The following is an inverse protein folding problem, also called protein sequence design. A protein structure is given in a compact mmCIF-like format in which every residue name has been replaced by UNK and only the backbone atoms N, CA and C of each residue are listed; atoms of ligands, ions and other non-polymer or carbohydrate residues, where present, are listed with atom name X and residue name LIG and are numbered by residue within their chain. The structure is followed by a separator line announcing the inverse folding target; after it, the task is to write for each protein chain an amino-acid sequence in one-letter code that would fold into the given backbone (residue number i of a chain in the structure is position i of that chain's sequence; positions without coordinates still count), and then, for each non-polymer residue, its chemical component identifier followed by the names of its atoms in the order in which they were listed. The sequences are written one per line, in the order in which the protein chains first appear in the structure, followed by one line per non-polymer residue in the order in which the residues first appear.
data_IF_827767315606
#
_entry.id   IF_827767315606
#
_cell.length_a   1.000
_cell.length_b   1.000
_cell.length_c   1.000
_cell.angle_alpha   90.00
_cell.angle_beta   90.00
_cell.angle_gamma   90.00
#
_symmetry.space_group_name_H-M   'P 1'
#
loop_
_entity.id
_entity.type
_entity.pdbx_description
1 polymer ?
#
# COMPACT_ATOMS: atom_id res chain seq x y z
N UNK A 1 2.55 -27.60 -16.73
CA UNK A 1 2.26 -28.95 -16.88
C UNK A 1 2.21 -30.05 -16.42
N UNK A 2 2.67 -30.07 -15.46
CA UNK A 2 1.92 -31.79 -13.83
C UNK A 2 0.72 -31.33 -13.59
N UNK A 3 0.01 -30.18 -13.10
CA UNK A 3 -1.04 -30.28 -12.78
C UNK A 3 -2.35 -29.80 -13.76
N UNK A 4 -2.29 -29.70 -15.28
CA UNK A 4 -3.19 -29.89 -15.94
C UNK A 4 -3.15 -31.05 -16.55
N UNK A 5 -2.28 -31.85 -16.61
CA UNK A 5 -2.11 -32.90 -16.94
C UNK A 5 -3.18 -33.77 -15.94
N UNK A 6 -2.75 -33.72 -14.67
CA UNK A 6 -3.48 -34.56 -13.59
C UNK A 6 -4.81 -34.27 -13.28
N UNK A 7 -5.24 -32.58 -13.56
CA UNK A 7 -6.76 -32.31 -13.90
C UNK A 7 -7.16 -32.79 -15.03
N UNK A 8 -6.81 -32.72 -16.19
CA UNK A 8 -7.23 -33.16 -17.48
C UNK A 8 -7.33 -34.88 -17.24
N UNK A 9 -6.90 -36.03 -16.51
CA UNK A 9 -6.77 -37.14 -16.28
C UNK A 9 -7.80 -37.01 -15.07
N UNK A 10 -7.95 -36.61 -14.16
CA UNK A 10 -9.32 -36.48 -13.08
C UNK A 10 -10.68 -36.29 -13.84
N UNK A 11 -10.76 -35.08 -14.93
CA UNK A 11 -12.01 -35.07 -15.97
C UNK A 11 -12.56 -36.12 -16.23
N UNK A 12 -11.34 -36.67 -17.06
CA UNK A 12 -11.78 -37.77 -18.34
C UNK A 12 -11.91 -39.21 -17.31
N UNK A 13 -11.63 -39.38 -16.10
CA UNK A 13 -12.26 -40.27 -14.80
C UNK A 13 -13.82 -40.34 -14.88
N UNK A 14 -13.59 -38.76 -14.29
CA UNK A 14 -15.17 -38.75 -14.06
C UNK A 14 -15.67 -38.55 -15.09
N UNK A 15 -15.67 -38.16 -16.41
CA UNK A 15 -16.81 -39.02 -17.30
C UNK A 15 -16.87 -39.98 -17.74
N UNK A 16 -15.70 -40.63 -17.73
CA UNK A 16 -15.63 -42.28 -17.61
C UNK A 16 -16.63 -43.31 -16.60
N UNK A 17 -16.77 -42.91 -15.63
CA UNK A 17 -17.46 -43.34 -14.43
C UNK A 17 -18.91 -42.39 -14.90
N UNK A 18 -19.37 -41.72 -15.47
CA UNK A 18 -20.74 -40.90 -15.19
C UNK A 18 -20.61 -40.51 -13.91
N UNK A 19 -19.75 -39.79 -13.12
CA UNK A 19 -19.87 -38.83 -12.20
C UNK A 19 -20.18 -37.84 -12.19
N UNK A 20 -19.65 -37.02 -13.40
CA UNK A 20 -20.16 -35.97 -14.19
C UNK A 20 -20.89 -35.63 -15.38
N UNK A 21 -21.32 -35.06 -16.05
CA UNK A 21 -21.76 -34.70 -17.52
C UNK A 21 -20.86 -33.19 -18.04
N UNK A 22 -20.46 -32.49 -16.93
CA UNK A 22 -20.18 -31.15 -17.18
C UNK A 22 -21.30 -30.04 -17.78
N UNK A 23 -22.56 -30.75 -18.00
CA UNK A 23 -23.33 -29.73 -18.49
C UNK A 23 -23.73 -28.37 -18.09
N UNK A 24 -23.02 -28.41 -16.36
CA UNK A 24 -23.18 -27.42 -15.78
C UNK A 24 -22.02 -27.13 -15.00
N UNK A 25 -21.29 -26.02 -15.80
CA UNK A 25 -20.01 -25.59 -15.26
C UNK A 25 -20.53 -24.75 -13.73
N UNK A 26 -20.42 -24.46 -12.28
CA UNK A 26 -20.82 -23.94 -11.18
C UNK A 26 -19.48 -23.51 -11.14
N UNK A 27 -18.93 -22.10 -11.59
CA UNK A 27 -17.46 -21.95 -11.26
C UNK A 27 -18.13 -21.11 -9.84
N UNK A 28 -17.47 -21.52 -9.22
CA UNK A 28 -17.43 -21.18 -7.64
C UNK A 28 -15.83 -20.25 -7.47
N UNK A 29 -16.37 -19.23 -7.61
CA UNK A 29 -15.18 -18.43 -7.60
C UNK A 29 -14.70 -18.19 -6.58
N UNK A 30 -13.47 -18.38 -5.54
CA UNK A 30 -12.55 -18.42 -4.42
C UNK A 30 -12.03 -17.19 -4.78
N UNK A 31 -12.34 -15.91 -3.64
CA UNK A 31 -11.43 -14.47 -3.42
C UNK A 31 -10.08 -15.24 -3.05
N UNK A 32 -9.14 -14.89 -3.01
CA UNK A 32 -7.27 -14.78 -3.15
C UNK A 32 -7.56 -13.91 -2.15
N UNK A 33 -7.63 -13.64 -0.68
CA UNK A 33 -6.82 -12.65 0.46
C UNK A 33 -5.74 -12.17 -0.29
N UNK A 34 -5.93 -10.44 -0.65
CA UNK A 34 -4.64 -10.09 -0.63
C UNK A 34 -3.87 -10.21 0.33
N UNK A 35 -2.61 -10.02 0.47
CA UNK A 35 -1.66 -10.14 1.87
C UNK A 35 -1.47 -8.92 1.98
N UNK A 36 -2.12 -8.31 2.51
CA UNK A 36 -2.25 -7.03 2.94
C UNK A 36 -3.12 -6.71 4.49
N UNK A 37 -2.78 -5.87 5.45
CA UNK A 37 -3.12 -6.27 6.84
C UNK A 37 -4.16 -4.63 6.60
N UNK A 38 -5.46 -4.97 7.01
CA UNK A 38 -6.46 -3.90 6.97
C UNK A 38 -6.10 -2.82 7.31
N UNK A 39 -5.79 -2.09 6.03
CA UNK A 39 -5.21 -0.78 5.88
C UNK A 39 -5.91 0.59 6.76
N UNK A 40 -5.70 1.07 7.52
CA UNK A 40 -6.31 2.53 7.93
C UNK A 40 -5.51 3.43 7.62
N UNK A 41 -6.04 4.27 6.98
CA UNK A 41 -5.03 5.41 6.54
C UNK A 41 -3.88 5.50 7.43
N UNK A 42 -4.28 5.92 8.69
CA UNK A 42 -2.96 5.99 9.73
C UNK A 42 -1.61 5.07 9.23
N UNK A 43 -2.14 3.92 9.13
CA UNK A 43 -1.12 2.77 8.77
C UNK A 43 -0.17 3.22 7.44
N UNK A 44 -0.99 3.40 6.29
CA UNK A 44 -0.89 3.39 5.20
C UNK A 44 0.54 4.47 5.60
N UNK A 45 0.02 5.51 5.80
CA UNK A 45 1.21 7.01 6.08
C UNK A 45 2.22 6.13 6.69
N UNK A 46 2.36 5.83 7.99
CA UNK A 46 3.11 4.77 8.80
C UNK A 46 4.25 4.20 7.80
N UNK A 47 3.48 3.38 7.44
CA UNK A 47 4.64 2.33 6.15
C UNK A 47 4.68 3.16 5.18
N UNK A 48 4.57 4.09 4.44
CA UNK A 48 4.91 4.82 3.52
C UNK A 48 5.93 5.65 3.54
N UNK A 49 5.96 6.63 4.90
CA UNK A 49 6.93 6.96 5.34
C UNK A 49 8.26 6.04 5.76
N UNK A 50 8.05 5.14 6.72
CA UNK A 50 8.73 3.87 6.76
C UNK A 50 9.29 3.43 5.68
N UNK A 51 9.06 3.11 4.40
CA UNK A 51 9.35 2.50 3.26
C UNK A 51 10.45 3.46 2.40
N UNK A 52 9.82 4.80 2.52
CA UNK A 52 10.68 6.06 1.57
C UNK A 52 11.90 6.42 2.56
N UNK A 53 12.02 5.91 3.71
CA UNK A 53 13.42 6.37 4.39
C UNK A 53 14.06 4.91 4.42
N UNK A 54 13.98 3.73 4.21
CA UNK A 54 14.54 2.58 4.03
C UNK A 54 14.90 3.28 2.62
N UNK A 55 13.95 3.20 1.60
CA UNK A 55 14.37 2.72 0.31
C UNK A 55 16.11 3.95 0.10
N UNK A 56 15.67 5.45 0.88
CA UNK A 56 16.77 6.36 0.53
C UNK A 56 17.89 5.70 1.38
N UNK A 57 17.52 5.16 2.55
CA UNK A 57 18.82 4.98 2.68
C UNK A 57 19.65 3.46 2.31
N UNK A 58 19.06 3.02 1.31
CA UNK A 58 19.49 1.78 0.00
C UNK A 58 20.00 2.00 -0.79
N UNK A 59 19.93 3.56 -1.15
CA UNK A 59 20.59 4.35 -2.63
C UNK A 59 21.92 4.17 -3.13
N UNK A 60 22.54 4.29 -1.79
CA UNK A 60 24.27 4.21 -1.83
C UNK A 60 24.64 2.84 -2.63
N UNK A 61 23.97 1.64 -2.73
CA UNK A 61 23.75 0.27 -3.16
C UNK A 61 24.17 0.39 -4.81
N UNK A 62 23.36 1.40 -5.48
CA UNK A 62 22.75 1.83 -6.62
C UNK A 62 24.00 3.19 -7.14
N UNK A 63 24.90 3.18 -5.97
CA UNK A 63 25.84 4.86 -6.10
C UNK A 63 24.69 6.37 -6.74
N UNK A 64 24.00 6.14 -6.27
CA UNK A 64 22.87 7.35 -5.96
C UNK A 64 23.10 7.81 -4.41
N UNK A 65 22.76 9.66 -4.88
CA UNK A 65 22.95 9.68 -3.01
C UNK A 65 21.57 9.23 -2.18
N UNK A 66 22.11 8.58 -0.71
CA UNK A 66 21.59 8.51 -0.09
C UNK A 66 20.83 9.60 0.44
N UNK A 67 19.78 9.67 1.28
CA UNK A 67 18.89 10.41 1.92
C UNK A 67 18.77 10.09 3.42
N UNK A 68 19.36 10.58 4.78
CA UNK A 68 19.12 10.35 5.94
C UNK A 68 18.53 11.49 6.05
N UNK A 69 16.67 11.41 6.85
CA UNK A 69 16.48 12.48 7.19
C UNK A 69 15.63 12.72 8.75
N UNK A 70 17.06 12.61 9.46
CA UNK A 70 16.71 12.65 11.24
C UNK A 70 15.03 12.90 11.69
N UNK A 71 14.68 14.27 11.15
CA UNK A 71 13.65 14.99 11.27
C UNK A 71 12.47 13.93 11.25
N UNK A 72 12.41 13.54 9.92
CA UNK A 72 11.57 12.58 9.22
C UNK A 72 11.41 11.06 10.26
N UNK A 73 12.91 11.03 10.79
CA UNK A 73 13.12 9.84 11.37
C UNK A 73 12.36 9.57 13.20
N UNK A 74 12.72 10.91 13.32
CA UNK A 74 11.81 11.61 14.82
C UNK A 74 10.06 12.08 14.56
N UNK A 75 9.53 12.05 13.55
CA UNK A 75 8.35 12.42 13.00
C UNK A 75 7.55 10.74 12.64
N UNK A 76 8.79 9.98 12.22
CA UNK A 76 8.10 8.49 12.26
C UNK A 76 7.72 7.99 13.86
N UNK A 77 8.48 8.50 14.62
CA UNK A 77 8.14 7.84 16.07
C UNK A 77 6.93 8.67 16.55
N UNK A 78 6.45 9.80 15.90
CA UNK A 78 5.12 10.22 16.77
C UNK A 78 4.13 9.66 15.96
N UNK A 79 4.20 9.70 14.61
CA UNK A 79 3.28 9.21 14.00
C UNK A 79 2.75 7.19 13.89
N UNK A 80 4.09 6.62 14.63
CA UNK A 80 3.78 5.39 15.55
C UNK A 80 2.86 5.21 16.69
N UNK A 81 3.18 6.30 17.46
CA UNK A 81 2.43 6.53 18.52
C UNK A 81 0.86 7.14 18.19
N UNK A 82 0.57 8.14 17.11
CA UNK A 82 -0.91 8.35 16.70
C UNK A 82 -1.51 7.75 16.15
N UNK A 83 -1.02 6.45 15.75
CA UNK A 83 -1.31 5.21 14.97
C UNK A 83 -1.95 4.22 15.53
N UNK A 84 -1.30 4.27 17.03
CA UNK A 84 -1.52 3.08 17.95
C UNK A 84 -3.08 3.78 18.72
N UNK A 85 -2.95 5.16 19.26
CA UNK A 85 -3.57 5.91 19.89
C UNK A 85 -4.94 5.70 19.08
N UNK A 86 -4.77 5.81 17.70
CA UNK A 86 -6.38 6.06 16.53
C UNK A 86 -6.62 4.22 17.01
N UNK A 87 -5.75 3.64 16.64
CA UNK A 87 -6.58 2.75 16.69
C UNK A 87 -7.29 1.56 18.33
N UNK A 88 -6.22 2.29 19.86
CA UNK A 88 -7.11 1.99 20.67
C UNK A 88 -8.44 2.89 20.91
N UNK A 89 -8.79 3.89 20.30
CA UNK A 89 -9.77 4.61 20.52
C UNK A 89 -11.05 4.08 19.41
N UNK A 90 -11.03 3.19 18.90
CA UNK A 90 -12.08 2.59 18.41
C UNK A 90 -12.60 1.92 19.30
N UNK A 91 -14.19 2.04 19.76
CA UNK A 91 -15.26 1.98 20.42
C UNK A 91 -15.68 2.21 21.65
N UNK A 92 -15.20 3.72 21.76
CA UNK A 92 -14.98 4.04 22.83
C UNK A 92 -16.17 5.34 22.51
N UNK A 93 -17.20 5.48 23.18
CA UNK A 93 -18.62 6.34 23.19
C UNK A 93 -18.21 8.25 22.91
N UNK A 94 -16.92 8.28 23.85
CA UNK A 94 -16.05 9.55 23.77
C UNK A 94 -15.48 9.23 22.79
N UNK A 95 -14.80 8.85 21.74
CA UNK A 95 -13.86 8.13 21.36
C UNK A 95 -13.97 8.95 19.65
N UNK A 96 -15.05 9.69 19.65
CA UNK A 96 -15.17 10.65 17.58
C UNK A 96 -13.84 12.11 18.34
N UNK A 97 -14.55 13.13 19.63
CA UNK A 97 -13.61 14.04 19.20
C UNK A 97 -12.25 13.87 19.51
N UNK A 98 -11.68 12.66 20.02
CA UNK A 98 -10.34 12.32 20.72
C UNK A 98 -9.56 11.72 19.53
N UNK A 99 -10.14 11.32 18.58
CA UNK A 99 -9.53 10.86 17.45
C UNK A 99 -9.63 11.50 16.66
N UNK A 100 -10.49 12.26 16.25
CA UNK A 100 -10.34 13.40 15.74
C UNK A 100 -8.71 14.26 16.18
N UNK A 101 -8.48 14.64 17.02
CA UNK A 101 -7.62 15.10 17.71
C UNK A 101 -6.27 14.44 17.28
N UNK A 102 -6.47 13.17 17.37
CA UNK A 102 -4.84 12.43 16.89
C UNK A 102 -4.94 12.50 15.38
N UNK A 103 -5.82 12.27 14.77
CA UNK A 103 -5.69 12.51 13.11
C UNK A 103 -5.19 14.00 13.07
N UNK A 104 -5.69 14.99 13.24
CA UNK A 104 -4.50 16.49 13.29
C UNK A 104 -3.60 16.14 13.67
N UNK A 105 -2.77 15.60 14.93
CA UNK A 105 -1.81 15.34 14.95
C UNK A 105 -1.02 14.87 13.72
N UNK A 106 -1.24 13.85 13.45
CA UNK A 106 -0.92 12.58 12.59
C UNK A 106 -0.52 13.36 11.25
N UNK A 107 -1.89 13.68 10.39
CA UNK A 107 -1.62 14.65 9.45
C UNK A 107 -0.68 15.90 9.41
N UNK A 108 -0.46 16.28 10.69
CA UNK A 108 0.76 17.22 10.47
C UNK A 108 2.03 17.03 10.75
N UNK A 109 2.42 15.80 11.09
CA UNK A 109 3.28 14.94 11.22
C UNK A 109 4.08 14.94 10.08
N UNK A 110 3.12 14.13 9.16
CA UNK A 110 2.64 13.31 7.62
C UNK A 110 3.25 14.34 6.85
N UNK A 111 2.08 15.64 6.85
CA UNK A 111 2.86 16.72 5.95
C UNK A 111 3.87 17.40 6.33
N UNK A 112 4.35 17.37 6.93
CA UNK A 112 5.80 18.10 7.31
C UNK A 112 6.96 17.20 6.48
N UNK A 113 7.03 15.24 7.22
CA UNK A 113 7.30 14.36 6.64
C UNK A 113 7.25 14.10 4.67
N UNK A 114 6.41 14.16 4.25
CA UNK A 114 5.95 14.67 2.97
C UNK A 114 6.92 15.71 1.78
N UNK A 115 6.54 16.83 2.78
CA UNK A 115 7.72 17.58 1.92
C UNK A 115 9.25 17.41 2.09
N UNK A 116 9.61 16.94 3.38
CA UNK A 116 11.57 16.25 3.34
C UNK A 116 11.80 15.71 2.57
N UNK A 117 10.57 14.73 2.00
CA UNK A 117 10.75 13.16 1.52
C UNK A 117 10.65 13.44 -0.18
N UNK A 118 9.72 14.12 -0.26
CA UNK A 118 9.82 15.12 -1.92
C UNK A 118 10.69 15.89 -1.79
N UNK A 119 11.55 16.63 -1.30
CA UNK A 119 12.87 17.27 -2.04
C UNK A 119 14.07 16.29 -1.73
N UNK A 120 14.08 15.64 -0.95
CA UNK A 120 15.44 14.42 -1.21
C UNK A 120 15.32 13.66 -1.97
N UNK A 121 13.96 13.09 -2.56
CA UNK A 121 13.94 12.26 -3.83
C UNK A 121 14.53 12.71 -4.99
N UNK A 122 13.66 14.52 -5.14
CA UNK A 122 13.60 15.62 -6.18
C UNK A 122 15.61 15.82 -6.42
N UNK A 123 15.95 15.21 -5.19
CA UNK A 123 17.75 15.10 -5.53
C UNK A 123 18.07 14.17 -5.94
N UNK A 124 17.52 13.21 -5.19
CA UNK A 124 17.66 11.83 -6.26
C UNK A 124 17.71 11.63 -7.83
N UNK A 125 16.86 12.08 -8.01
CA UNK A 125 16.21 12.24 -9.32
C UNK A 125 17.27 13.27 -9.93
N UNK A 126 17.87 14.65 -9.63
CA UNK A 126 18.84 15.59 -10.43
C UNK A 126 19.93 14.70 -10.07
N UNK A 127 20.64 14.00 -9.60
CA UNK A 127 21.36 13.03 -9.35
C UNK A 127 21.65 11.77 -10.52
N UNK A 128 20.10 11.72 -11.04
CA UNK A 128 20.46 10.55 -11.69
C UNK A 128 20.96 10.46 -13.07
N UNK A 129 20.94 11.30 -13.79
CA UNK A 129 21.98 11.71 -15.09
C UNK A 129 23.17 11.83 -15.16
N UNK A 130 23.29 12.36 -13.86
CA UNK A 130 25.19 12.30 -13.61
C UNK A 130 25.61 10.53 -13.31
N UNK A 131 24.60 9.98 -13.45
CA UNK A 131 25.19 8.80 -12.50
C UNK A 131 26.16 8.10 -13.95
N UNK A 132 27.37 8.11 -13.89
CA UNK A 132 28.28 6.77 -14.37
C UNK A 132 28.37 5.38 -14.17
N UNK A 133 27.87 4.77 -14.40
CA UNK A 133 27.28 3.47 -14.65
C UNK A 133 26.94 2.82 -15.14
N UNK A 134 27.46 1.33 -15.25
CA UNK A 134 26.92 0.13 -16.58
C UNK A 134 25.68 0.62 -16.56
N UNK A 135 25.11 0.01 -17.64
CA UNK A 135 23.79 0.21 -18.41
C UNK A 135 22.48 -0.23 -17.74
N UNK A 136 23.34 -1.70 -17.21
CA UNK A 136 21.91 -2.44 -16.60
C UNK A 136 22.05 -1.86 -14.94
N UNK A 137 22.88 -1.47 -14.51
CA UNK A 137 23.14 -0.55 -13.19
C UNK A 137 22.17 1.00 -13.05
N UNK A 138 22.19 1.57 -14.29
CA UNK A 138 21.55 2.74 -14.83
C UNK A 138 20.07 1.95 -14.83
N UNK A 139 19.59 1.56 -15.44
CA UNK A 139 18.43 0.90 -15.34
C UNK A 139 17.98 0.55 -14.15
N UNK A 140 18.57 0.04 -13.16
CA UNK A 140 18.27 -0.63 -11.94
C UNK A 140 17.98 1.09 -11.31
N UNK A 141 18.73 2.03 -11.39
CA UNK A 141 18.69 3.15 -10.37
C UNK A 141 17.48 3.90 -10.77
N UNK A 142 17.22 3.97 -12.09
CA UNK A 142 15.65 4.69 -13.02
C UNK A 142 14.60 4.17 -12.39
N UNK A 143 14.53 2.24 -12.10
CA UNK A 143 13.69 1.66 -11.53
C UNK A 143 13.00 2.31 -10.06
N UNK A 144 14.26 2.37 -9.01
CA UNK A 144 14.54 2.78 -8.12
C UNK A 144 13.90 4.10 -7.76
N UNK A 145 14.18 5.26 -8.21
CA UNK A 145 14.09 6.21 -8.40
C UNK A 145 12.37 7.07 -9.27
N UNK A 146 11.81 5.51 -9.53
CA UNK A 146 10.71 6.15 -10.45
C UNK A 146 9.55 5.13 -9.50
N UNK A 147 10.33 4.30 -8.47
CA UNK A 147 9.56 3.94 -7.20
C UNK A 147 9.19 4.80 -6.19
N UNK A 148 10.58 5.35 -5.62
CA UNK A 148 10.46 6.16 -4.80
C UNK A 148 9.37 7.57 -5.57
N UNK A 149 9.42 8.05 -6.52
CA UNK A 149 8.69 9.05 -6.85
C UNK A 149 7.12 8.32 -6.50
N UNK A 150 6.66 7.33 -6.73
CA UNK A 150 4.90 6.57 -6.65
C UNK A 150 4.91 6.79 -5.43
N UNK A 151 5.86 6.10 -4.59
CA UNK A 151 5.72 6.48 -2.85
C UNK A 151 5.45 7.81 -2.72
N UNK A 152 5.84 8.93 -3.13
CA UNK A 152 5.46 10.18 -2.69
C UNK A 152 4.43 10.72 -2.93
N UNK A 153 3.85 10.73 -4.09
CA UNK A 153 2.74 10.10 -4.68
C UNK A 153 1.93 9.65 -3.71
N UNK A 154 1.66 8.42 -3.53
CA UNK A 154 1.05 7.71 -2.64
C UNK A 154 0.94 8.17 -1.33
N UNK A 155 1.91 9.05 -0.53
CA UNK A 155 1.78 9.23 0.43
C UNK A 155 0.83 10.39 0.42
N UNK A 156 1.02 11.57 -0.89
CA UNK A 156 0.38 12.59 -0.80
C UNK A 156 -1.08 12.23 -1.02
N UNK A 157 -1.43 11.08 -1.70
CA UNK A 157 -2.93 10.94 -2.23
C UNK A 157 -3.06 10.21 -0.64
N UNK A 158 -2.77 9.58 0.21
CA UNK A 158 -3.41 8.92 1.69
C UNK A 158 -3.42 10.07 2.46
N UNK A 159 -2.93 11.13 2.49
CA UNK A 159 -2.87 12.44 3.26
C UNK A 159 -3.84 12.99 3.05
N UNK A 160 -3.99 13.41 1.84
CA UNK A 160 -5.46 14.44 1.24
C UNK A 160 -6.73 13.36 1.28
N UNK A 161 -6.77 11.90 0.81
CA UNK A 161 -8.01 11.42 1.21
C UNK A 161 -8.23 10.75 2.55
N UNK A 162 -6.75 11.03 3.54
CA UNK A 162 -7.06 10.93 5.21
C UNK A 162 -8.14 12.43 5.67
N UNK A 163 -7.40 13.24 5.19
CA UNK A 163 -7.82 14.34 5.63
C UNK A 163 -9.71 14.77 5.29
N UNK A 164 -10.04 14.48 4.02
CA UNK A 164 -11.39 14.57 3.20
C UNK A 164 -12.25 13.93 3.75
N UNK A 165 -11.61 12.45 4.65
CA UNK A 165 -13.18 12.13 5.10
C UNK A 165 -12.74 11.63 6.62
N UNK A 166 -11.74 12.20 6.76
CA UNK A 166 -11.76 12.20 8.94
C UNK A 166 -11.83 13.93 9.42
N UNK A 167 -11.52 14.91 8.62
CA UNK A 167 -11.54 16.26 9.08
C UNK A 167 -13.00 17.08 8.22
N UNK A 168 -12.99 16.55 6.84
CA UNK A 168 -14.45 16.88 5.99
C UNK A 168 -15.63 16.22 5.97
N UNK A 169 -15.26 15.21 6.56
CA UNK A 169 -16.50 13.82 6.42
C UNK A 169 -17.14 13.30 5.19
N UNK A 170 -16.30 13.70 4.65
CA UNK A 170 -16.55 13.70 2.60
C UNK A 170 -16.57 11.61 2.79
N UNK A 171 -17.32 11.92 1.59
CA UNK A 171 -17.40 10.63 0.53
C UNK A 171 -16.38 10.46 0.11
N UNK A 172 -15.05 9.76 0.03
CA UNK A 172 -14.04 9.54 -0.48
C UNK A 172 -14.65 7.70 -1.77
N UNK A 173 -14.85 8.37 -3.32
CA UNK A 173 -14.79 7.09 -3.98
C UNK A 173 -13.60 6.13 -3.89
N UNK A 174 -14.48 4.86 -3.98
CA UNK A 174 -13.09 3.26 -3.93
C UNK A 174 -12.11 3.39 -4.82
N UNK A 175 -12.46 3.98 -6.29
CA UNK A 175 -11.54 4.03 -7.10
C UNK A 175 -10.02 5.02 -6.20
N UNK A 176 -10.44 5.91 -5.41
CA UNK A 176 -9.37 7.14 -4.59
C UNK A 176 -8.51 6.32 -3.77
N UNK A 177 -8.95 5.15 -3.15
CA UNK A 177 -8.61 4.74 -1.90
C UNK A 177 -7.53 4.24 -2.31
N UNK A 178 -6.38 4.11 -1.43
CA UNK A 178 -5.56 3.32 -1.51
C UNK A 178 -5.57 2.32 -0.25
N UNK A 179 -5.74 0.93 -0.93
CA UNK A 179 -5.66 0.11 0.22
C UNK A 179 -4.55 -1.22 0.71
N UNK A 180 -3.95 -0.80 -0.26
CA UNK A 180 -2.21 -1.54 -0.31
C UNK A 180 -1.23 -0.70 -0.65
N UNK A 181 0.04 -0.96 -0.47
CA UNK A 181 1.07 -0.24 -0.68
C UNK A 181 2.08 -1.13 -1.24
N UNK A 182 1.99 -2.30 -1.63
CA UNK A 182 2.30 -3.29 -2.31
C UNK A 182 1.90 -4.03 -3.79
N UNK A 183 0.80 -3.94 -3.34
CA UNK A 183 -0.28 -4.69 -4.34
C UNK A 183 -1.41 -3.36 -4.63
N UNK A 184 -1.03 -2.66 -5.90
CA UNK A 184 -1.99 -1.42 -6.74
C UNK A 184 -3.14 -2.07 -6.81
N UNK A 185 -3.51 -3.27 -7.26
CA UNK A 185 -4.84 -4.40 -7.71
C UNK A 185 -5.51 -4.65 -7.16
N UNK A 186 -5.14 -4.57 -5.59
CA UNK A 186 -6.15 -5.11 -4.61
C UNK A 186 -7.18 -4.15 -4.23
N UNK A 187 -8.60 -4.48 -4.43
CA UNK A 187 -9.72 -3.95 -3.96
C UNK A 187 -10.76 -4.61 -3.11
N UNK A 188 -11.65 -3.54 -2.62
CA UNK A 188 -12.87 -4.41 -1.50
C UNK A 188 -13.49 -5.51 -2.12
N UNK A 189 -13.49 -6.28 -2.01
CA UNK A 189 -14.50 -7.70 -2.24
C UNK A 189 -16.00 -7.54 -1.39
N UNK A 190 -17.01 -7.19 -1.82
CA UNK A 190 -18.05 -7.09 -1.01
C UNK A 190 -18.89 -8.01 -1.50
N UNK A 191 -18.35 -9.25 -1.42
CA UNK A 191 -19.54 -10.65 -1.72
C UNK A 191 -20.46 -11.01 -0.40
N UNK A 192 -21.35 -10.76 -0.54
CA UNK A 192 -22.34 -11.18 0.51
C UNK A 192 -21.93 -10.66 2.40
N UNK A 193 -20.56 -10.49 2.35
CA UNK A 193 -20.52 -10.60 3.90
C UNK A 193 -20.61 -9.32 4.13
N UNK A 194 -20.68 -9.13 5.91
CA UNK A 194 -20.93 -8.05 6.49
C UNK A 194 -19.56 -7.12 6.84
N UNK A 195 -18.44 -7.64 6.64
CA UNK A 195 -17.04 -6.70 6.91
C UNK A 195 -16.93 -7.29 5.30
N UNK A 196 -16.16 -5.67 3.96
CA UNK A 196 -15.45 -6.15 2.93
C UNK A 196 -13.91 -6.76 2.82
N UNK A 197 -13.71 -7.81 2.40
CA UNK A 197 -12.75 -8.45 2.46
C UNK A 197 -11.63 -7.38 1.33
N UNK A 198 -10.60 -7.48 1.73
CA UNK A 198 -9.08 -7.10 0.44
C UNK A 198 -9.04 -8.14 -0.03
N UNK A 199 -9.22 -8.11 -1.19
CA UNK A 199 -8.43 -9.23 -2.33
C UNK A 199 -8.48 -8.70 -3.73
N UNK A 200 -8.08 -9.77 -4.27
CA UNK A 200 -8.18 -9.28 -5.76
C UNK A 200 -9.43 -9.79 -6.31
N UNK A 201 -9.58 -8.74 -7.20
CA UNK A 201 -11.00 -9.15 -7.78
C UNK A 201 -11.01 -9.93 -9.22
N UNK A 202 -11.83 -10.77 -9.54
CA UNK A 202 -11.60 -11.83 -10.37
C UNK A 202 -12.11 -11.27 -11.68
#
# INVERSE_FOLDING_TARGET
QTRERLLDAQIARALSLGLDDFSALQQDSTHVEGNSAWPTESRLIVALVSRLLRAGASLGRLQLPTFEEPTVECHLVQLHKFDREIALSKGTQKGGPLREKRYRSLLRYARCSLRRLHLAVLGVEAALPRLAVAPSRKALAERAVTKLRADVEALAQVITTCEARILHEQQVPMAEKKLSICDPDVGYIAKGQRVPVIGYKP
#
